data_IF_977918650582
#
_entry.id   IF_977918650582
#
_cell.length_a   1.000
_cell.length_b   1.000
_cell.length_c   1.000
_cell.angle_alpha   90.00
_cell.angle_beta   90.00
_cell.angle_gamma   90.00
#
_symmetry.space_group_name_H-M   'P 1'
#
loop_
_entity.id
_entity.type
_entity.pdbx_description
1 polymer ?
#
# COMPACT_ATOMS: atom_id res chain seq x y z
N UNK A 1 7.20 26.49 -37.12
CA UNK A 1 8.37 26.03 -36.90
C UNK A 1 8.60 26.28 -35.29
N UNK A 2 8.65 25.82 -34.01
CA UNK A 2 8.68 25.92 -32.92
C UNK A 2 10.49 25.97 -32.63
N UNK A 3 11.25 27.03 -32.58
CA UNK A 3 12.76 27.00 -32.18
C UNK A 3 12.90 26.08 -31.15
N UNK A 4 12.46 26.42 -29.93
CA UNK A 4 12.60 25.75 -28.99
C UNK A 4 12.69 24.17 -28.97
N UNK A 5 13.63 23.53 -28.07
CA UNK A 5 13.47 21.74 -28.02
C UNK A 5 12.02 21.16 -26.62
N UNK A 6 11.03 20.58 -27.38
CA UNK A 6 10.27 19.66 -26.36
C UNK A 6 10.59 20.04 -25.23
N UNK A 7 9.81 20.62 -24.14
CA UNK A 7 9.93 20.37 -22.85
C UNK A 7 9.99 19.27 -21.93
N UNK A 8 10.91 18.47 -20.90
CA UNK A 8 10.56 17.17 -19.99
C UNK A 8 9.22 17.09 -19.79
N UNK A 9 8.36 17.83 -19.67
CA UNK A 9 6.71 17.46 -19.69
C UNK A 9 6.32 17.25 -20.58
N UNK A 10 6.68 17.87 -21.75
CA UNK A 10 5.78 17.67 -23.09
C UNK A 10 6.42 16.19 -23.24
N UNK A 11 7.81 15.77 -22.86
CA UNK A 11 8.17 14.29 -23.62
C UNK A 11 7.81 13.15 -22.47
N UNK A 12 7.42 13.28 -21.58
CA UNK A 12 6.86 12.64 -20.45
C UNK A 12 5.34 12.69 -20.94
N UNK A 13 4.45 13.80 -21.05
CA UNK A 13 2.95 13.14 -22.02
C UNK A 13 3.42 12.08 -22.68
N UNK A 14 4.15 12.10 -23.82
CA UNK A 14 4.53 11.77 -24.96
C UNK A 14 4.55 9.82 -24.46
N UNK A 15 5.70 9.57 -23.38
CA UNK A 15 5.59 8.51 -23.14
C UNK A 15 4.53 7.64 -22.46
N UNK A 16 3.59 8.36 -22.12
CA UNK A 16 2.24 7.39 -21.32
C UNK A 16 1.36 7.68 -22.24
N UNK A 17 1.80 8.43 -23.72
CA UNK A 17 0.66 8.09 -24.42
C UNK A 17 -0.51 9.76 -24.61
N UNK A 18 -0.03 10.66 -23.66
CA UNK A 18 -0.94 11.93 -23.56
C UNK A 18 -0.65 13.10 -24.78
N UNK A 19 0.27 12.76 -25.45
CA UNK A 19 1.25 13.77 -26.72
C UNK A 19 0.55 14.55 -27.36
N UNK A 20 0.72 15.96 -27.41
CA UNK A 20 0.06 16.52 -28.11
C UNK A 20 0.69 16.64 -29.70
N UNK A 21 0.06 16.88 -30.51
CA UNK A 21 0.55 16.10 -32.16
C UNK A 21 1.45 17.30 -32.55
N UNK A 22 1.81 18.41 -32.08
CA UNK A 22 2.68 19.42 -31.80
C UNK A 22 3.57 18.98 -31.63
N UNK A 23 3.84 17.73 -30.47
CA UNK A 23 5.56 17.28 -30.36
C UNK A 23 5.85 16.57 -31.45
N UNK A 24 4.42 15.74 -31.74
CA UNK A 24 4.93 14.37 -32.34
C UNK A 24 5.71 15.36 -34.23
N UNK A 25 5.11 15.90 -34.50
CA UNK A 25 5.87 16.65 -35.73
C UNK A 25 7.00 17.25 -35.76
N UNK A 26 7.26 17.88 -34.37
CA UNK A 26 8.77 18.77 -33.88
C UNK A 26 9.69 17.60 -33.90
N UNK A 27 9.34 16.66 -33.54
CA UNK A 27 10.22 14.87 -33.01
C UNK A 27 10.46 14.44 -34.30
N UNK A 28 9.37 14.69 -35.57
CA UNK A 28 9.74 13.88 -36.29
C UNK A 28 10.93 15.04 -37.28
N UNK A 29 11.33 16.34 -36.74
CA UNK A 29 11.77 17.14 -37.39
C UNK A 29 13.10 17.59 -36.95
N UNK A 30 13.52 17.28 -35.65
CA UNK A 30 14.49 17.57 -34.38
C UNK A 30 15.22 16.75 -33.78
N UNK A 31 16.22 16.00 -34.30
CA UNK A 31 17.42 15.35 -33.95
C UNK A 31 17.47 14.88 -32.48
N UNK A 32 17.63 15.97 -32.28
CA UNK A 32 18.12 15.88 -30.49
C UNK A 32 17.12 16.03 -29.64
N UNK A 33 15.54 16.16 -29.96
CA UNK A 33 14.78 15.49 -28.98
C UNK A 33 14.45 14.34 -29.57
N UNK A 34 15.27 13.57 -30.86
CA UNK A 34 15.06 12.04 -30.73
C UNK A 34 15.91 11.14 -30.16
N UNK A 35 17.18 11.69 -29.87
CA UNK A 35 17.92 11.34 -28.85
C UNK A 35 17.57 11.24 -27.58
N UNK A 36 17.59 12.37 -27.31
CA UNK A 36 16.67 12.15 -25.78
C UNK A 36 15.37 11.52 -25.76
N UNK A 37 14.57 11.42 -26.27
CA UNK A 37 13.79 10.31 -26.48
C UNK A 37 14.05 8.97 -26.25
N UNK A 38 14.82 8.66 -26.65
CA UNK A 38 15.47 7.20 -27.14
C UNK A 38 16.49 7.30 -25.61
N UNK A 39 16.95 8.08 -24.65
CA UNK A 39 17.36 7.91 -23.85
C UNK A 39 16.79 7.62 -22.60
N UNK A 40 14.87 8.25 -22.54
CA UNK A 40 14.23 7.89 -21.79
C UNK A 40 13.85 6.76 -21.83
N UNK A 41 13.09 6.35 -23.03
CA UNK A 41 12.87 4.90 -23.63
C UNK A 41 14.12 4.01 -22.79
N UNK A 42 15.40 3.82 -23.19
CA UNK A 42 16.31 3.04 -22.36
C UNK A 42 16.27 3.04 -21.23
N UNK A 43 15.85 4.18 -20.28
CA UNK A 43 15.92 4.19 -18.99
C UNK A 43 14.57 3.56 -18.48
N UNK A 44 13.23 3.84 -19.19
CA UNK A 44 12.38 2.65 -18.72
C UNK A 44 12.42 1.63 -18.88
N UNK A 45 13.17 1.20 -20.33
CA UNK A 45 13.27 -0.07 -20.19
C UNK A 45 13.56 -1.02 -19.26
N UNK A 46 15.41 -0.15 -19.55
CA UNK A 46 15.98 -0.57 -18.12
C UNK A 46 15.21 -0.74 -16.48
N UNK A 47 14.27 0.13 -16.07
CA UNK A 47 13.39 0.27 -15.24
C UNK A 47 12.42 -1.16 -14.91
N UNK A 48 12.06 -1.38 -16.48
CA UNK A 48 11.07 -2.54 -16.65
C UNK A 48 11.22 -3.56 -16.48
N UNK A 49 12.45 -4.14 -16.11
CA UNK A 49 13.23 -5.25 -15.98
C UNK A 49 13.24 -5.63 -14.12
N UNK A 50 12.99 -4.20 -13.84
CA UNK A 50 12.67 -4.83 -12.41
C UNK A 50 11.41 -5.12 -11.67
N UNK A 51 10.19 -4.69 -13.04
CA UNK A 51 8.82 -4.81 -12.48
C UNK A 51 8.77 -6.49 -12.61
N UNK A 52 7.80 -7.25 -11.62
CA UNK A 52 7.87 -8.53 -11.60
C UNK A 52 6.76 -8.67 -13.32
N UNK A 53 6.96 -9.87 -13.66
CA UNK A 53 6.28 -10.00 -14.96
C UNK A 53 4.77 -10.20 -14.64
N UNK A 54 3.99 -9.98 -15.57
CA UNK A 54 2.42 -10.38 -15.82
C UNK A 54 1.85 -10.86 -15.09
N UNK A 55 2.70 -12.16 -15.07
CA UNK A 55 2.23 -13.78 -15.32
C UNK A 55 2.39 -13.97 -13.76
N UNK A 56 3.40 -13.40 -13.09
CA UNK A 56 3.70 -13.45 -11.50
C UNK A 56 2.69 -12.43 -10.96
N UNK A 57 2.91 -10.97 -11.39
CA UNK A 57 1.65 -10.54 -10.88
C UNK A 57 0.54 -10.88 -10.60
N UNK A 58 0.02 -11.72 -11.26
CA UNK A 58 -1.20 -12.14 -12.08
C UNK A 58 -1.67 -13.42 -10.73
N UNK A 59 -0.44 -14.33 -10.30
CA UNK A 59 -0.02 -15.29 -9.10
C UNK A 59 -0.01 -14.71 -7.67
N UNK A 60 0.56 -13.65 -7.81
CA UNK A 60 0.73 -13.08 -6.70
C UNK A 60 -1.23 -12.59 -6.21
N UNK A 61 -1.76 -11.89 -7.02
CA UNK A 61 -2.95 -11.60 -6.65
C UNK A 61 -3.91 -12.91 -7.01
N UNK A 62 -4.03 -13.77 -7.39
CA UNK A 62 -4.63 -14.86 -7.01
C UNK A 62 -4.51 -15.54 -5.62
N UNK A 63 -3.17 -15.51 -5.47
CA UNK A 63 -2.60 -16.40 -4.26
C UNK A 63 -3.54 -15.35 -3.09
N UNK A 64 -3.52 -14.28 -3.44
CA UNK A 64 -4.03 -13.18 -2.48
C UNK A 64 -5.23 -12.73 -2.28
N UNK A 65 -6.22 -13.43 -2.93
CA UNK A 65 -7.20 -13.06 -3.55
C UNK A 65 -7.61 -15.10 -2.89
N UNK A 66 -7.23 -15.66 -2.77
CA UNK A 66 -7.79 -17.00 -1.96
C UNK A 66 -6.93 -16.89 -0.60
N UNK A 67 -6.51 -16.28 -0.19
CA UNK A 67 -5.85 -16.03 0.86
C UNK A 67 -7.15 -15.60 1.93
N UNK A 68 -7.83 -14.12 1.25
CA UNK A 68 -8.49 -13.57 1.84
C UNK A 68 -9.80 -13.86 1.67
N UNK A 69 -9.94 -14.68 1.22
CA UNK A 69 -11.22 -15.68 1.26
C UNK A 69 -11.28 -16.80 2.32
N UNK A 70 -10.39 -17.36 2.30
CA UNK A 70 -9.77 -18.82 3.41
C UNK A 70 -10.06 -18.19 5.34
N UNK A 71 -9.68 -16.85 4.87
CA UNK A 71 -9.67 -16.53 6.36
C UNK A 71 -11.13 -15.84 6.87
N UNK A 72 -12.22 -16.01 6.21
CA UNK A 72 -13.53 -15.55 6.48
C UNK A 72 -14.00 -17.49 7.25
N UNK A 73 -13.39 -18.13 7.61
CA UNK A 73 -14.24 -19.46 7.80
C UNK A 73 -15.27 -19.45 9.50
N UNK A 74 -15.03 -18.11 10.41
CA UNK A 74 -15.57 -18.84 11.61
C UNK A 74 -16.35 -17.08 12.22
N UNK A 75 -15.95 -15.96 11.74
CA UNK A 75 -16.33 -14.41 12.30
C UNK A 75 -17.54 -14.36 12.14
N UNK A 76 -18.66 -15.35 11.51
CA UNK A 76 -20.04 -14.71 10.92
C UNK A 76 -20.93 -15.42 12.11
N UNK A 77 -20.35 -16.65 12.75
CA UNK A 77 -21.10 -16.81 13.58
C UNK A 77 -20.74 -16.61 15.12
N UNK A 78 -19.60 -15.67 15.48
CA UNK A 78 -19.45 -15.25 16.35
C UNK A 78 -20.47 -14.44 16.91
N UNK A 79 -21.28 -13.07 16.39
CA UNK A 79 -22.21 -12.46 16.46
C UNK A 79 -23.81 -13.12 16.84
N UNK A 80 -23.45 -14.46 16.61
CA UNK A 80 -24.92 -15.75 17.00
C UNK A 80 -24.32 -16.48 18.09
N UNK A 81 -22.81 -16.90 18.22
CA UNK A 81 -22.76 -17.44 19.77
C UNK A 81 -22.27 -16.43 20.68
N UNK A 82 -21.88 -15.13 20.28
CA UNK A 82 -21.77 -14.18 21.35
C UNK A 82 -23.52 -13.63 21.83
N UNK A 83 -24.49 -13.29 21.00
CA UNK A 83 -25.71 -13.45 21.73
C UNK A 83 -26.79 -14.45 22.32
N UNK A 84 -26.21 -16.12 21.96
CA UNK A 84 -26.59 -16.81 22.46
C UNK A 84 -25.72 -16.92 24.36
N UNK A 85 -24.42 -16.65 23.83
CA UNK A 85 -23.83 -16.76 25.35
C UNK A 85 -24.19 -15.82 26.30
N UNK A 86 -24.74 -14.58 25.99
CA UNK A 86 -25.34 -13.57 26.53
C UNK A 86 -26.74 -13.71 27.63
N UNK A 87 -27.45 -14.47 26.41
CA UNK A 87 -29.26 -15.06 26.74
C UNK A 87 -28.67 -15.85 27.43
N UNK A 88 -27.68 -16.52 27.93
CA UNK A 88 -27.35 -18.15 28.58
C UNK A 88 -26.62 -17.22 30.02
N UNK A 89 -25.81 -16.64 29.81
CA UNK A 89 -25.94 -15.37 31.08
C UNK A 89 -26.43 -14.50 31.79
N UNK A 90 -27.54 -14.05 31.10
CA UNK A 90 -28.77 -13.43 31.61
C UNK A 90 -29.35 -14.17 32.14
N UNK A 91 -29.82 -15.30 31.75
CA UNK A 91 -30.50 -16.69 32.28
C UNK A 91 -30.06 -17.33 33.85
N UNK A 92 -28.76 -17.16 33.51
CA UNK A 92 -27.75 -17.84 34.89
C UNK A 92 -27.89 -16.70 35.98
N UNK A 93 -28.48 -15.38 36.03
CA UNK A 93 -28.11 -14.37 36.94
C UNK A 93 -26.68 -14.55 37.52
N UNK A 94 -25.60 -14.30 36.47
CA UNK A 94 -23.89 -14.13 36.58
C UNK A 94 -24.00 -12.50 37.11
N UNK A 95 -24.05 -12.04 38.32
CA UNK A 95 -24.03 -10.84 38.99
C UNK A 95 -22.17 -10.30 38.39
N UNK A 96 -22.05 -9.74 37.86
CA UNK A 96 -20.45 -9.66 37.17
C UNK A 96 -20.22 -9.06 38.48
N UNK A 97 -18.93 -9.77 39.02
CA UNK A 97 -18.17 -8.71 40.02
C UNK A 97 -16.14 -9.39 39.53
N UNK A 98 -15.61 -8.75 39.26
CA UNK A 98 -14.02 -8.55 39.10
C UNK A 98 -13.45 -9.99 38.10
N UNK A 99 -13.52 -10.26 36.94
CA UNK A 99 -12.95 -10.54 35.82
C UNK A 99 -12.06 -9.26 34.72
N UNK A 100 -12.34 -8.24 34.76
CA UNK A 100 -11.50 -7.47 33.94
C UNK A 100 -10.14 -7.83 33.79
N UNK A 101 -9.06 -7.99 34.72
CA UNK A 101 -7.93 -8.00 34.95
C UNK A 101 -7.07 -9.67 34.25
N UNK A 102 -7.72 -10.41 34.68
CA UNK A 102 -7.25 -11.66 34.48
C UNK A 102 -7.33 -12.01 32.57
N UNK A 103 -8.33 -10.98 31.87
CA UNK A 103 -8.22 -10.67 30.75
C UNK A 103 -7.38 -10.01 29.80
N UNK A 104 -6.94 -9.05 30.73
CA UNK A 104 -5.64 -7.97 29.30
C UNK A 104 -4.58 -8.63 29.27
N UNK A 105 -4.15 -9.84 30.47
CA UNK A 105 -2.94 -10.51 30.71
C UNK A 105 -2.61 -11.52 29.93
N UNK A 106 -3.95 -12.39 29.46
CA UNK A 106 -3.85 -13.22 28.43
C UNK A 106 -4.10 -12.76 26.99
N UNK A 107 -4.77 -11.56 26.56
CA UNK A 107 -4.32 -10.78 25.42
C UNK A 107 -3.43 -10.40 25.32
N UNK A 108 -2.78 -9.81 26.26
CA UNK A 108 -1.64 -9.56 26.00
C UNK A 108 -0.26 -10.53 25.34
N UNK A 109 -0.58 -11.44 26.22
CA UNK A 109 0.32 -13.29 25.83
C UNK A 109 0.13 -13.40 24.18
N UNK A 110 -1.39 -13.07 24.21
CA UNK A 110 -1.51 -13.88 23.02
C UNK A 110 -0.97 -12.74 21.67
N UNK A 111 -1.22 -11.60 21.87
CA UNK A 111 -0.68 -10.58 21.26
C UNK A 111 0.80 -11.13 21.07
N UNK A 112 1.56 -11.31 22.05
CA UNK A 112 2.91 -11.06 21.89
C UNK A 112 3.58 -12.45 21.07
N UNK A 113 2.57 -13.39 21.28
CA UNK A 113 2.88 -14.88 20.87
C UNK A 113 2.55 -14.53 19.26
N UNK A 114 1.36 -13.87 18.88
CA UNK A 114 0.82 -13.29 17.61
C UNK A 114 2.38 -12.55 16.93
N UNK A 115 2.57 -11.30 17.62
CA UNK A 115 4.18 -11.10 16.63
C UNK A 115 5.18 -11.90 17.06
N UNK A 116 5.64 -12.40 17.87
CA UNK A 116 6.97 -13.38 17.96
C UNK A 116 6.60 -14.58 16.31
N UNK A 117 5.37 -14.93 16.07
CA UNK A 117 5.01 -15.58 14.58
C UNK A 117 5.40 -14.98 13.54
N UNK A 118 5.39 -13.71 13.52
CA UNK A 118 4.76 -12.87 12.14
C UNK A 118 6.90 -13.08 11.77
N UNK A 119 6.48 -13.40 10.53
CA UNK A 119 8.11 -13.46 9.68
C UNK A 119 8.55 -11.79 9.47
N UNK A 120 7.79 -10.92 9.03
CA UNK A 120 7.88 -10.21 8.90
C UNK A 120 8.65 -9.35 10.34
N UNK A 121 8.47 -9.55 11.45
CA UNK A 121 9.21 -9.03 12.73
C UNK A 121 10.32 -9.58 13.08
N UNK A 122 10.59 -10.70 12.40
CA UNK A 122 11.99 -11.21 12.08
C UNK A 122 12.77 -10.36 10.75
N UNK A 123 12.71 -9.80 10.24
CA UNK A 123 12.77 -9.06 9.01
C UNK A 123 13.43 -7.67 9.22
N UNK A 124 12.06 -7.36 9.78
CA UNK A 124 11.87 -5.69 10.15
C UNK A 124 13.38 -5.02 10.87
N UNK A 125 14.41 -5.83 11.76
CA UNK A 125 15.24 -4.91 12.98
C UNK A 125 16.69 -4.99 11.70
N UNK A 126 16.55 -5.25 10.17
CA UNK A 126 17.78 -4.84 9.09
C UNK A 126 17.56 -3.71 7.95
N UNK A 127 15.93 -3.34 8.27
CA UNK A 127 15.99 -2.37 6.81
C UNK A 127 15.14 -1.32 7.12
N UNK A 128 16.06 -0.10 7.66
CA UNK A 128 15.18 1.24 8.12
C UNK A 128 14.32 2.20 7.15
N UNK A 129 12.87 1.64 7.24
CA UNK A 129 12.14 2.34 6.95
C UNK A 129 12.21 4.13 7.45
N UNK A 130 12.92 4.83 6.76
CA UNK A 130 12.60 6.62 6.62
C UNK A 130 11.34 6.77 6.22
N UNK A 131 10.59 6.86 7.43
CA UNK A 131 9.45 7.13 7.30
C UNK A 131 9.13 9.08 7.43
N UNK A 132 9.40 9.86 6.28
CA UNK A 132 9.35 11.03 6.59
C UNK A 132 7.66 11.49 7.28
N UNK A 133 8.12 11.85 8.37
CA UNK A 133 7.30 12.54 9.68
C UNK A 133 6.63 13.72 8.76
N UNK A 134 5.92 14.36 8.18
CA UNK A 134 5.63 15.87 7.49
C UNK A 134 5.61 16.62 9.10
N UNK A 135 6.50 17.36 9.50
CA UNK A 135 6.74 18.30 10.42
C UNK A 135 4.74 19.23 10.21
N UNK A 136 3.97 18.62 11.32
CA UNK A 136 2.94 19.56 11.37
C UNK A 136 3.41 20.73 11.96
N UNK A 137 3.66 21.89 10.99
CA UNK A 137 4.24 23.50 12.14
C UNK A 137 2.81 23.75 12.12
N UNK A 138 2.78 23.92 13.46
CA UNK A 138 1.40 24.65 14.54
C UNK A 138 1.31 26.29 14.30
N UNK A 139 0.96 26.74 13.23
CA UNK A 139 0.40 27.96 13.74
C UNK A 139 1.28 29.56 13.18
N UNK A 140 1.42 29.60 12.40
CA UNK A 140 0.98 31.41 11.95
C UNK A 140 0.14 32.01 13.13
N UNK A 141 0.24 31.93 14.24
CA UNK A 141 -0.51 33.30 14.85
C UNK A 141 -0.41 35.17 13.97
N UNK A 142 -1.09 35.24 13.02
CA UNK A 142 -1.48 36.54 12.64
C UNK A 142 -2.22 37.22 13.71
N UNK A 143 -1.71 38.36 14.32
CA UNK A 143 -2.28 39.81 14.76
C UNK A 143 -1.35 40.53 15.05
N UNK A 144 -0.81 41.89 14.52
CA UNK A 144 -1.64 42.73 14.23
C UNK A 144 -0.84 44.34 15.24
#
# INVERSE_FOLDING_TARGET
MRTAHVSEEELEALLVGEANPGVLDHLDSCAACQEELKKWQAFLAAGSQWLPQAQTRHRVRQQAAMQAFHRRPLRWWVPLAAAAALVVALSLGIRSGDKTEANVELVLEEVDATLAADPLAAIAESEVVSVVVPETTPGEQSSS
#
